data_IF_080177033172
#
_entry.id   IF_080177033172
#
_cell.length_a   1.000
_cell.length_b   1.000
_cell.length_c   1.000
_cell.angle_alpha   90.00
_cell.angle_beta   90.00
_cell.angle_gamma   90.00
#
_symmetry.space_group_name_H-M   'P 1'
#
loop_
_entity.id
_entity.type
_entity.pdbx_description
1 polymer ?
#
# COMPACT_ATOMS: atom_id res chain seq x y z
N UNK A 1 30.44 35.19 -10.20
CA UNK A 1 29.44 35.46 -9.47
C UNK A 1 28.32 34.74 -9.05
N UNK A 2 27.62 34.36 -7.91
CA UNK A 2 26.74 33.77 -7.39
C UNK A 2 25.62 33.33 -7.65
N UNK A 3 25.49 32.16 -8.46
CA UNK A 3 24.72 31.10 -9.00
C UNK A 3 23.69 30.67 -8.16
N UNK A 4 23.45 31.93 -7.29
CA UNK A 4 21.90 31.17 -6.46
C UNK A 4 21.11 31.55 -6.58
N UNK A 5 20.24 32.28 -7.40
CA UNK A 5 19.09 32.38 -7.94
C UNK A 5 18.55 30.98 -8.15
N UNK A 6 17.15 30.31 -7.11
CA UNK A 6 16.89 29.25 -7.22
C UNK A 6 15.93 29.31 -8.65
N UNK A 7 15.33 30.71 -9.11
CA UNK A 7 14.32 30.31 -10.23
C UNK A 7 15.64 30.52 -11.65
N UNK A 8 16.47 31.15 -11.66
CA UNK A 8 17.33 30.89 -13.01
C UNK A 8 17.77 29.18 -12.84
N UNK A 9 17.84 28.70 -11.54
CA UNK A 9 18.13 26.74 -11.36
C UNK A 9 17.31 26.43 -12.06
N UNK A 10 15.63 26.75 -11.72
CA UNK A 10 14.39 25.55 -12.17
C UNK A 10 14.44 25.61 -13.56
N UNK A 11 14.69 26.56 -14.41
CA UNK A 11 14.84 27.46 -15.72
C UNK A 11 15.82 26.38 -16.29
N UNK A 12 17.08 26.48 -15.98
CA UNK A 12 18.40 26.04 -16.31
C UNK A 12 17.78 23.74 -16.00
N UNK A 13 16.88 23.74 -15.36
CA UNK A 13 17.08 22.14 -14.95
C UNK A 13 15.47 21.43 -15.79
N UNK A 14 14.66 23.00 -16.05
CA UNK A 14 13.56 22.53 -17.42
C UNK A 14 14.25 22.51 -18.58
N UNK A 15 14.79 23.14 -19.12
CA UNK A 15 15.66 22.87 -20.62
C UNK A 15 16.25 21.71 -20.47
N UNK A 16 16.89 21.32 -19.18
CA UNK A 16 17.72 19.80 -19.19
C UNK A 16 16.55 18.94 -19.40
N UNK A 17 15.51 18.61 -18.84
CA UNK A 17 14.39 17.92 -18.92
C UNK A 17 13.59 18.30 -20.10
N UNK A 18 14.08 18.81 -20.85
CA UNK A 18 12.59 19.29 -22.18
C UNK A 18 14.03 19.42 -23.28
N UNK A 19 15.27 19.79 -23.60
CA UNK A 19 15.35 19.94 -24.86
C UNK A 19 16.33 18.74 -25.11
N UNK A 20 15.95 18.29 -26.39
CA UNK A 20 16.75 18.02 -27.44
C UNK A 20 18.67 18.03 -27.14
N UNK A 21 19.20 17.05 -26.59
CA UNK A 21 20.90 17.04 -27.15
C UNK A 21 21.49 16.35 -28.23
N UNK A 22 22.30 17.32 -28.60
CA UNK A 22 22.65 17.52 -30.23
C UNK A 22 23.65 15.87 -30.22
N UNK A 23 23.92 15.25 -29.18
CA UNK A 23 24.56 13.80 -29.06
C UNK A 23 23.93 13.06 -27.74
N UNK A 24 23.95 11.60 -28.25
CA UNK A 24 23.37 10.51 -27.53
C UNK A 24 23.84 10.20 -26.34
N UNK A 25 25.19 10.34 -25.74
CA UNK A 25 26.00 10.33 -24.75
C UNK A 25 26.39 11.37 -24.15
N UNK A 26 25.81 12.52 -24.44
CA UNK A 26 26.50 13.76 -23.93
C UNK A 26 25.24 13.81 -22.91
N UNK A 27 25.47 13.34 -21.13
CA UNK A 27 24.50 13.71 -20.15
C UNK A 27 24.39 15.07 -19.47
N UNK A 28 25.63 15.43 -20.09
CA UNK A 28 25.45 17.28 -19.24
C UNK A 28 25.92 16.98 -17.98
N UNK A 29 26.23 18.32 -17.13
CA UNK A 29 26.72 18.67 -16.04
C UNK A 29 25.75 17.53 -15.15
N UNK A 30 26.50 17.34 -13.86
CA UNK A 30 25.19 17.07 -12.86
C UNK A 30 24.18 18.49 -12.71
N UNK A 31 22.80 17.50 -12.37
CA UNK A 31 21.82 18.35 -11.99
C UNK A 31 22.29 18.54 -10.54
N UNK A 32 21.98 19.55 -9.56
CA UNK A 32 22.01 19.97 -8.45
C UNK A 32 20.07 20.37 -8.36
N UNK A 33 19.34 20.06 -7.22
CA UNK A 33 18.41 20.81 -6.78
C UNK A 33 18.31 21.36 -5.08
N UNK A 34 19.73 21.30 -4.66
CA UNK A 34 20.11 22.51 -3.92
C UNK A 34 19.33 23.76 -3.81
N UNK A 35 18.95 24.01 -2.63
CA UNK A 35 18.29 25.95 -2.86
C UNK A 35 16.85 25.83 -3.05
N UNK A 36 16.72 24.90 -3.79
CA UNK A 36 15.19 24.52 -4.53
C UNK A 36 13.65 24.23 -3.02
N UNK A 37 12.67 24.65 -2.84
CA UNK A 37 11.67 24.44 -2.51
C UNK A 37 10.78 23.54 -2.71
N UNK A 38 9.86 22.95 -2.35
CA UNK A 38 9.20 21.81 -2.66
C UNK A 38 8.47 22.00 -3.74
N UNK A 39 7.82 23.85 -3.60
CA UNK A 39 6.81 23.89 -4.93
C UNK A 39 7.54 24.16 -6.21
N UNK A 40 8.90 24.72 -6.19
CA UNK A 40 9.68 24.79 -6.57
C UNK A 40 9.93 23.42 -8.08
N UNK A 41 10.04 22.52 -7.10
CA UNK A 41 10.31 20.96 -7.77
C UNK A 41 9.15 20.51 -8.48
N UNK A 42 8.03 20.85 -7.71
CA UNK A 42 6.99 20.77 -8.32
C UNK A 42 6.50 20.70 -9.50
N UNK A 43 6.79 21.69 -9.64
CA UNK A 43 6.58 23.13 -11.07
C UNK A 43 7.81 22.28 -12.15
N UNK A 44 8.66 21.77 -11.51
CA UNK A 44 9.09 20.36 -12.60
C UNK A 44 8.49 19.23 -13.06
N UNK A 45 7.78 19.12 -12.17
CA UNK A 45 7.47 17.54 -12.08
C UNK A 45 6.70 16.88 -13.52
N UNK A 46 6.29 17.66 -14.16
CA UNK A 46 5.75 17.04 -15.71
C UNK A 46 6.70 16.91 -16.63
N UNK A 47 7.35 17.87 -16.28
CA UNK A 47 9.26 17.69 -17.40
C UNK A 47 9.80 16.46 -16.75
N UNK A 48 9.81 16.02 -15.53
CA UNK A 48 10.45 15.21 -14.93
C UNK A 48 9.56 13.58 -15.34
N UNK A 49 8.60 13.33 -15.12
CA UNK A 49 7.37 12.61 -15.79
C UNK A 49 7.58 12.04 -16.84
N UNK A 50 7.51 13.09 -17.92
CA UNK A 50 7.56 12.96 -19.19
C UNK A 50 9.41 12.08 -19.66
N UNK A 51 10.05 12.86 -19.07
CA UNK A 51 11.82 12.42 -18.99
C UNK A 51 12.07 10.95 -18.82
N UNK A 52 11.11 10.53 -17.94
CA UNK A 52 11.53 9.42 -17.05
C UNK A 52 10.70 8.40 -18.06
N UNK A 53 9.44 8.16 -19.35
CA UNK A 53 9.16 7.46 -19.81
C UNK A 53 10.18 6.89 -20.45
N UNK A 54 9.82 5.24 -20.63
CA UNK A 54 10.81 5.14 -22.36
C UNK A 54 10.04 5.04 -23.39
N UNK A 55 8.87 5.36 -23.56
CA UNK A 55 8.25 5.73 -24.70
C UNK A 55 7.92 6.51 -25.42
N UNK A 56 8.61 7.75 -24.55
CA UNK A 56 8.61 9.25 -25.38
C UNK A 56 9.50 10.15 -25.64
N UNK A 57 10.41 9.15 -26.81
CA UNK A 57 11.90 10.23 -27.29
C UNK A 57 12.96 10.92 -26.17
N UNK A 58 12.77 10.60 -25.42
CA UNK A 58 13.35 11.49 -24.57
C UNK A 58 14.35 11.25 -24.53
N UNK A 59 15.69 12.57 -24.93
CA UNK A 59 17.21 12.10 -24.93
C UNK A 59 17.87 11.33 -23.16
N UNK A 60 18.88 10.81 -23.60
CA UNK A 60 19.64 10.01 -22.61
C UNK A 60 20.13 11.04 -21.26
N UNK A 61 20.26 12.47 -22.05
CA UNK A 61 20.80 13.57 -20.87
C UNK A 61 18.69 13.40 -19.89
N UNK A 62 18.47 14.15 -20.44
CA UNK A 62 16.83 14.59 -19.65
C UNK A 62 16.57 13.20 -18.52
N UNK A 63 16.20 11.99 -19.31
CA UNK A 63 16.07 10.91 -18.66
C UNK A 63 17.26 10.74 -16.94
N UNK A 64 18.74 10.73 -17.92
CA UNK A 64 19.84 11.24 -16.19
C UNK A 64 19.43 12.13 -15.19
N UNK A 65 18.79 13.10 -15.69
CA UNK A 65 18.68 14.39 -15.25
C UNK A 65 17.74 14.23 -14.23
N UNK A 66 16.22 13.46 -14.68
CA UNK A 66 14.92 12.56 -13.95
C UNK A 66 15.37 12.18 -12.84
N UNK A 67 16.11 10.82 -13.07
CA UNK A 67 16.56 10.20 -12.41
C UNK A 67 17.64 10.75 -11.38
N UNK A 68 18.40 11.79 -11.49
CA UNK A 68 19.29 12.27 -10.25
C UNK A 68 18.41 13.02 -9.31
N UNK A 69 17.28 14.36 -10.15
CA UNK A 69 16.65 14.85 -9.66
C UNK A 69 15.99 13.99 -8.36
N UNK A 70 15.45 13.24 -8.27
CA UNK A 70 14.74 11.72 -7.93
C UNK A 70 15.66 10.98 -7.02
N UNK A 71 16.72 11.14 -7.37
CA UNK A 71 17.71 10.39 -6.15
C UNK A 71 17.68 11.40 -5.10
N UNK A 72 18.28 12.34 -5.28
CA UNK A 72 17.96 13.73 -4.08
C UNK A 72 17.24 13.95 -3.68
N UNK A 73 16.24 13.89 -4.31
CA UNK A 73 15.03 13.99 -3.24
C UNK A 73 14.63 13.01 -2.40
N UNK A 74 15.11 11.91 -2.70
CA UNK A 74 14.97 10.40 -1.86
C UNK A 74 16.27 10.85 -0.54
N UNK A 75 17.28 10.60 -1.20
CA UNK A 75 18.36 11.34 0.03
C UNK A 75 17.95 12.21 1.31
N UNK A 76 17.41 13.63 0.51
CA UNK A 76 17.00 14.89 1.14
C UNK A 76 15.42 14.11 2.31
N UNK A 77 14.70 13.33 1.49
CA UNK A 77 13.52 12.83 2.19
C UNK A 77 13.09 14.18 1.92
N UNK A 78 12.71 14.45 0.80
CA UNK A 78 11.79 15.81 0.48
C UNK A 78 10.77 15.44 -0.49
N UNK A 79 10.00 15.96 -0.51
CA UNK A 79 8.38 15.68 -1.62
C UNK A 79 7.98 16.65 -2.27
N UNK A 80 7.91 16.67 -2.88
CA UNK A 80 7.35 17.97 -4.32
C UNK A 80 5.91 18.17 -3.92
N UNK A 81 5.23 19.65 -4.22
CA UNK A 81 4.30 20.05 -4.01
C UNK A 81 3.72 20.56 -5.10
N UNK A 82 2.49 20.09 -5.61
CA UNK A 82 1.88 20.88 -6.82
C UNK A 82 1.22 21.79 -5.78
N UNK A 83 0.76 22.85 -7.56
CA UNK A 83 -0.30 23.26 -7.71
C UNK A 83 -1.20 22.57 -8.19
N UNK A 84 -2.42 23.07 -8.31
CA UNK A 84 -4.01 22.78 -8.71
C UNK A 84 -3.18 22.61 -10.38
N UNK A 85 -2.90 23.53 -11.37
CA UNK A 85 -2.27 23.72 -12.81
C UNK A 85 -1.23 22.40 -12.73
N UNK A 86 -0.34 22.30 -11.87
CA UNK A 86 0.93 21.39 -12.83
C UNK A 86 -0.70 20.04 -12.08
N UNK A 87 -0.63 19.75 -11.46
CA UNK A 87 -1.42 18.62 -10.87
C UNK A 87 -2.59 18.30 -12.07
N UNK A 88 -3.05 19.12 -12.74
CA UNK A 88 -4.29 19.15 -14.01
C UNK A 88 -3.20 18.49 -15.33
N UNK A 89 -1.79 19.17 -15.57
CA UNK A 89 -0.73 18.60 -16.44
C UNK A 89 -0.58 17.42 -16.51
N UNK A 90 -0.37 16.72 -14.95
CA UNK A 90 0.26 15.48 -14.34
C UNK A 90 -1.37 14.44 -14.84
N UNK A 91 -2.19 14.76 -14.80
CA UNK A 91 -3.34 14.17 -14.28
C UNK A 91 -3.96 13.74 -16.16
N UNK A 92 -3.45 14.53 -17.29
CA UNK A 92 -3.49 14.48 -18.40
C UNK A 92 -2.22 13.54 -18.97
N UNK A 93 -1.01 13.18 -18.57
CA UNK A 93 0.21 12.29 -18.93
C UNK A 93 -0.29 10.90 -19.00
N UNK A 94 -0.39 10.35 -19.88
CA UNK A 94 0.46 8.83 -19.98
C UNK A 94 0.46 8.38 -18.65
N UNK A 95 0.22 7.05 -17.73
CA UNK A 95 1.07 6.38 -16.82
C UNK A 95 1.27 7.36 -15.52
N UNK A 96 0.76 8.33 -15.55
CA UNK A 96 0.71 9.27 -14.44
C UNK A 96 0.41 8.67 -13.46
N UNK A 97 1.09 7.79 -12.20
CA UNK A 97 0.85 7.49 -10.86
C UNK A 97 0.07 8.82 -10.01
N UNK A 98 -1.31 8.92 -10.74
CA UNK A 98 -2.32 10.48 -10.19
C UNK A 98 -2.63 10.55 -8.59
N UNK A 99 -2.48 8.81 -8.16
CA UNK A 99 -2.89 8.53 -6.57
C UNK A 99 -1.56 8.96 -5.49
N UNK A 100 -0.45 8.94 -6.25
CA UNK A 100 0.86 9.90 -5.90
C UNK A 100 1.04 10.98 -5.59
N UNK A 101 0.82 11.60 -6.68
CA UNK A 101 0.75 12.93 -6.61
C UNK A 101 -0.28 13.71 -6.55
N UNK A 102 -1.69 13.52 -6.51
CA UNK A 102 -2.91 14.18 -5.41
C UNK A 102 -2.69 14.30 -4.07
N UNK A 103 -2.00 13.43 -3.35
CA UNK A 103 -1.41 13.82 -2.11
C UNK A 103 -0.56 14.40 -1.25
N UNK A 104 0.49 14.92 -2.86
CA UNK A 104 1.00 16.26 -2.63
C UNK A 104 0.49 17.78 -3.24
N UNK A 105 -0.72 17.96 -3.11
CA UNK A 105 -1.44 19.26 -3.68
C UNK A 105 -1.33 20.14 -2.56
N UNK A 106 -0.63 21.08 -2.90
CA UNK A 106 -0.26 22.23 -1.87
C UNK A 106 -1.20 23.23 -1.55
N UNK A 107 -2.82 23.26 -2.09
CA UNK A 107 -3.42 24.03 -2.34
C UNK A 107 -4.71 23.30 -2.26
N UNK A 108 -6.32 24.26 -1.95
CA UNK A 108 -7.50 23.73 -2.55
C UNK A 108 -7.84 23.35 -3.32
N UNK A 109 -8.10 21.95 -4.40
CA UNK A 109 -8.54 21.38 -5.42
C UNK A 109 -9.53 22.37 -5.96
N UNK A 110 -9.02 23.44 -7.69
CA UNK A 110 -10.32 23.89 -8.12
C UNK A 110 -11.57 22.99 -8.55
N UNK A 111 -12.16 23.42 -8.82
CA UNK A 111 -13.14 22.54 -9.77
C UNK A 111 -13.46 22.10 -10.56
N UNK A 112 -12.61 22.35 -11.58
CA UNK A 112 -12.21 22.03 -12.74
C UNK A 112 -11.26 20.30 -12.63
N UNK A 113 -10.14 20.58 -11.37
CA UNK A 113 -9.65 19.16 -11.03
C UNK A 113 -10.40 18.64 -10.25
N UNK A 114 -11.47 18.94 -9.77
CA UNK A 114 -12.05 17.83 -8.31
C UNK A 114 -13.56 17.34 -9.99
N UNK A 115 -13.41 18.02 -10.94
CA UNK A 115 -14.68 17.61 -12.63
C UNK A 115 -13.68 16.28 -12.97
N UNK A 116 -12.42 16.79 -13.15
CA UNK A 116 -10.92 15.90 -13.99
C UNK A 116 -11.03 14.08 -13.00
N UNK A 117 -11.20 14.63 -11.69
CA UNK A 117 -11.12 13.57 -10.40
C UNK A 117 -12.34 12.50 -11.21
N UNK A 118 -12.94 13.44 -10.54
CA UNK A 118 -14.56 12.82 -10.85
C UNK A 118 -14.50 11.84 -11.84
N UNK A 119 -14.31 11.98 -13.24
CA UNK A 119 -14.44 11.64 -14.59
C UNK A 119 -13.21 10.53 -14.48
N UNK A 120 -12.03 10.54 -13.52
CA UNK A 120 -11.44 9.23 -13.44
C UNK A 120 -11.76 8.31 -12.81
N UNK A 121 -12.51 8.71 -11.57
CA UNK A 121 -13.35 7.92 -10.78
C UNK A 121 -13.91 7.15 -11.42
N UNK A 122 -14.91 7.90 -12.04
CA UNK A 122 -16.31 7.01 -12.94
C UNK A 122 -15.39 5.54 -13.93
N UNK A 123 -14.47 6.40 -14.92
CA UNK A 123 -14.17 5.56 -15.82
C UNK A 123 -13.56 4.08 -15.21
N UNK A 124 -13.11 4.31 -13.98
CA UNK A 124 -12.14 3.40 -13.23
C UNK A 124 -13.41 2.60 -12.43
N UNK A 125 -14.62 2.82 -11.37
CA UNK A 125 -15.42 1.78 -10.93
C UNK A 125 -15.79 0.99 -11.43
N UNK A 126 -16.12 1.15 -12.86
CA UNK A 126 -16.76 -0.41 -13.69
C UNK A 126 -16.06 -1.25 -13.38
N UNK A 127 -14.18 -1.16 -13.55
CA UNK A 127 -13.13 -2.43 -13.38
C UNK A 127 -12.93 -2.81 -12.00
N UNK A 128 -13.61 -1.94 -10.82
CA UNK A 128 -13.48 -2.71 -9.46
C UNK A 128 -13.57 -4.04 -9.49
N UNK A 129 -12.29 -4.68 -8.70
CA UNK A 129 -12.14 -6.48 -8.40
C UNK A 129 -11.72 -6.59 -9.88
N UNK A 130 -11.46 -6.09 -10.92
CA UNK A 130 -10.86 -6.93 -11.93
C UNK A 130 -9.16 -7.62 -11.31
N UNK A 131 -8.91 -8.83 -11.92
CA UNK A 131 -7.48 -9.30 -11.34
C UNK A 131 -6.23 -8.77 -11.40
N UNK A 132 -5.91 -7.77 -12.05
CA UNK A 132 -5.34 -6.85 -12.32
C UNK A 132 -4.88 -5.64 -10.87
N UNK A 133 -6.33 -5.28 -10.39
CA UNK A 133 -5.95 -4.47 -9.56
C UNK A 133 -6.87 -4.56 -8.40
N UNK A 134 -6.79 -5.56 -7.06
CA UNK A 134 -7.62 -5.86 -6.43
C UNK A 134 -7.37 -5.20 -5.55
N UNK A 135 -6.42 -3.88 -5.10
CA UNK A 135 -6.54 -2.98 -4.47
C UNK A 135 -7.04 -1.44 -5.15
N UNK A 136 -7.71 -1.50 -6.05
CA UNK A 136 -7.59 -0.18 -6.74
C UNK A 136 -8.63 0.42 -5.79
N UNK A 137 -9.44 0.35 -5.17
CA UNK A 137 -10.48 0.57 -4.15
C UNK A 137 -10.14 2.06 -3.48
N UNK A 138 -8.75 1.68 -2.52
CA UNK A 138 -7.75 2.11 -1.81
C UNK A 138 -7.76 3.81 -2.75
N UNK A 139 -7.04 3.17 -4.17
CA UNK A 139 -6.56 4.23 -4.66
C UNK A 139 -7.65 5.04 -5.36
N UNK A 140 -9.06 4.18 -5.22
CA UNK A 140 -10.18 5.41 -5.88
C UNK A 140 -10.82 6.12 -4.62
N UNK A 141 -10.45 5.74 -3.30
CA UNK A 141 -10.86 6.23 -2.34
C UNK A 141 -10.29 7.74 -2.15
N UNK A 142 -8.75 7.37 -2.51
CA UNK A 142 -7.83 8.70 -2.20
C UNK A 142 -8.77 9.93 -2.86
N UNK A 143 -8.90 9.27 -4.60
CA UNK A 143 -9.27 10.70 -5.41
C UNK A 143 -10.55 11.06 -5.61
N UNK A 144 -11.76 9.87 -5.00
CA UNK A 144 -12.89 10.46 -4.80
C UNK A 144 -13.11 11.50 -3.76
N UNK A 145 -12.09 11.51 -2.45
CA UNK A 145 -12.04 12.36 -1.35
C UNK A 145 -11.75 13.52 -1.84
N UNK A 146 -10.63 13.94 -2.94
CA UNK A 146 -10.04 14.99 -3.38
C UNK A 146 -11.75 15.69 -4.69
N UNK A 147 -12.27 14.64 -5.19
CA UNK A 147 -13.10 14.72 -6.25
C UNK A 147 -14.38 15.50 -5.46
N UNK A 148 -14.61 14.82 -4.70
CA UNK A 148 -15.79 15.66 -3.57
C UNK A 148 -16.76 14.44 -2.68
N UNK A 149 -17.34 14.41 -1.47
CA UNK A 149 -18.81 14.02 -1.04
C UNK A 149 -19.45 13.01 -1.99
N UNK A 150 -20.01 13.10 -2.99
CA UNK A 150 -20.76 13.04 -4.11
C UNK A 150 -19.87 11.25 -4.72
N UNK A 151 -18.76 11.87 -5.36
CA UNK A 151 -17.72 10.98 -5.61
C UNK A 151 -17.71 9.79 -4.54
N UNK A 152 -17.38 10.15 -3.36
CA UNK A 152 -17.25 8.90 -2.40
C UNK A 152 -18.36 8.08 -1.92
N UNK A 153 -19.71 8.76 -2.02
CA UNK A 153 -20.93 8.04 -1.95
C UNK A 153 -21.23 7.32 -3.14
N UNK A 154 -20.79 7.72 -4.20
CA UNK A 154 -20.64 6.92 -5.39
C UNK A 154 -20.23 5.52 -4.92
N UNK A 155 -18.81 5.73 -5.28
CA UNK A 155 -17.93 4.69 -4.69
C UNK A 155 -18.14 4.19 -4.14
N UNK A 156 -18.38 4.39 -2.28
CA UNK A 156 -19.06 3.69 -1.27
C UNK A 156 -20.29 2.50 -1.69
N UNK A 157 -21.15 3.42 -2.59
CA UNK A 157 -22.32 2.18 -3.07
C UNK A 157 -21.53 1.01 -3.88
N UNK A 158 -20.54 1.41 -5.03
CA UNK A 158 -20.06 0.26 -5.30
C UNK A 158 -19.26 -0.57 -5.25
N UNK A 159 -18.64 -0.26 -3.91
CA UNK A 159 -17.88 -0.82 -2.76
C UNK A 159 -19.06 -2.34 -2.13
N UNK A 160 -19.89 -1.79 -1.77
CA UNK A 160 -21.22 -2.25 -0.85
C UNK A 160 -21.90 -3.41 -1.37
N UNK A 161 -22.01 -2.81 -3.15
CA UNK A 161 -22.67 -3.73 -4.20
C UNK A 161 -21.23 -4.89 -4.39
N UNK A 162 -20.24 -4.41 -4.51
CA UNK A 162 -19.42 -5.86 -5.65
C UNK A 162 -18.64 -6.45 -4.50
N UNK A 163 -18.42 -6.31 -2.73
CA UNK A 163 -18.22 -6.64 -2.03
C UNK A 163 -19.09 -7.03 -0.97
N UNK A 164 -20.29 -7.37 -1.39
CA UNK A 164 -21.46 -7.82 -0.64
C UNK A 164 -21.04 -8.86 0.47
N UNK A 165 -20.42 -9.80 -0.54
CA UNK A 165 -19.69 -11.18 -0.08
C UNK A 165 -18.81 -10.98 1.11
N UNK A 166 -18.19 -10.15 1.21
CA UNK A 166 -16.43 -9.87 1.93
C UNK A 166 -17.06 -8.69 3.10
N UNK A 167 -17.73 -9.02 4.29
CA UNK A 167 -17.57 -8.40 5.03
C UNK A 167 -16.52 -7.65 5.78
N UNK A 168 -15.22 -7.94 5.83
CA UNK A 168 -14.36 -7.17 6.33
C UNK A 168 -13.42 -6.31 4.87
N UNK A 169 -14.02 -6.01 4.10
CA UNK A 169 -13.23 -5.71 3.05
C UNK A 169 -14.26 -4.48 3.01
N UNK A 170 -15.56 -4.47 3.11
CA UNK A 170 -16.55 -3.47 3.64
C UNK A 170 -16.09 -2.76 5.05
N UNK A 171 -15.60 -3.27 6.22
CA UNK A 171 -15.59 -2.98 7.17
C UNK A 171 -14.14 -2.23 7.19
N UNK A 172 -12.97 -2.28 6.21
CA UNK A 172 -11.81 -1.77 6.49
C UNK A 172 -11.88 -0.72 5.37
N UNK A 173 -12.59 -0.75 4.59
CA UNK A 173 -12.92 0.33 3.45
C UNK A 173 -13.44 1.45 4.45
N UNK A 174 -14.47 1.29 5.25
CA UNK A 174 -14.90 2.52 6.19
C UNK A 174 -14.07 2.46 7.19
N UNK A 175 -13.12 2.14 7.69
CA UNK A 175 -11.89 2.59 8.40
C UNK A 175 -11.39 3.38 7.63
N UNK A 176 -10.81 3.03 6.11
CA UNK A 176 -9.89 3.88 5.42
C UNK A 176 -10.03 5.17 5.38
N UNK A 177 -11.74 5.46 5.22
CA UNK A 177 -12.12 7.04 4.81
C UNK A 177 -11.71 7.62 6.40
N UNK A 178 -11.39 7.38 7.11
CA UNK A 178 -10.56 8.04 8.90
C UNK A 178 -9.21 7.89 8.61
N UNK A 179 -8.44 7.44 7.38
CA UNK A 179 -7.00 7.25 7.68
C UNK A 179 -6.61 8.64 6.37
N UNK A 180 -5.38 9.45 7.21
CA UNK A 180 -4.48 10.53 6.04
C UNK A 180 -4.68 9.99 5.11
N UNK A 181 -5.06 11.05 4.00
CA UNK A 181 -4.60 10.51 2.51
C UNK A 181 -3.37 10.48 1.94
N UNK A 182 -2.29 10.73 2.77
CA UNK A 182 -0.99 10.67 2.44
C UNK A 182 -0.61 8.58 2.70
N UNK A 183 -1.27 8.19 3.67
CA UNK A 183 -1.05 6.96 4.14
C UNK A 183 -1.74 6.56 3.27
N UNK A 184 -2.84 6.46 2.89
CA UNK A 184 -3.71 5.48 1.36
C UNK A 184 -2.99 5.53 0.34
N UNK A 185 -2.18 6.88 0.04
CA UNK A 185 -1.08 7.29 -1.30
C UNK A 185 -0.24 6.05 -1.23
N UNK A 186 -0.12 5.72 0.10
CA UNK A 186 1.46 4.84 0.12
C UNK A 186 1.01 3.11 0.48
N UNK A 187 -0.34 3.23 0.57
CA UNK A 187 -0.92 1.89 0.11
C UNK A 187 -0.88 0.88 -1.61
N UNK A 188 -0.75 2.33 -2.32
CA UNK A 188 -0.37 2.09 -4.09
C UNK A 188 1.03 1.14 -4.02
N UNK A 189 2.32 1.60 -3.26
CA UNK A 189 3.11 2.43 -3.89
C UNK A 189 3.96 0.60 -3.60
N UNK A 190 3.75 0.07 -3.07
CA UNK A 190 4.47 -1.52 -3.21
C UNK A 190 4.60 -1.95 -4.15
N UNK A 191 3.75 -1.69 -5.22
CA UNK A 191 3.87 -2.25 -6.60
C UNK A 191 4.09 -1.23 -7.93
N UNK A 192 4.33 0.07 -7.90
CA UNK A 192 5.23 0.93 -8.44
C UNK A 192 6.42 1.78 -7.67
N UNK A 193 6.63 2.03 -6.37
CA UNK A 193 7.78 2.05 -6.07
C UNK A 193 9.07 1.37 -6.02
N UNK A 194 8.97 0.03 -6.64
CA UNK A 194 9.87 -1.14 -7.11
C UNK A 194 11.33 0.78 -8.22
N UNK A 195 10.65 1.50 -8.23
CA UNK A 195 11.43 2.65 -9.00
C UNK A 195 11.51 3.74 -7.44
N UNK A 196 11.17 3.69 -6.70
CA UNK A 196 11.67 4.69 -5.96
C UNK A 196 12.39 4.84 -4.67
N UNK A 197 12.45 3.54 -4.10
CA UNK A 197 12.73 3.39 -2.50
C UNK A 197 13.15 1.78 -2.39
N UNK A 198 14.48 1.39 -2.38
CA UNK A 198 15.17 0.04 -2.47
C UNK A 198 14.66 -0.79 -1.61
N UNK A 199 13.16 -0.69 -1.00
CA UNK A 199 12.24 -1.85 -0.20
C UNK A 199 11.25 -1.64 -0.28
N UNK A 200 10.75 -2.22 -1.69
CA UNK A 200 9.29 -2.74 -1.96
C UNK A 200 8.87 -3.37 -0.86
N UNK A 201 9.17 -4.13 -0.07
CA UNK A 201 8.70 -5.19 1.33
C UNK A 201 8.75 -4.76 1.99
N UNK A 202 8.95 -3.00 2.47
CA UNK A 202 8.45 -2.42 3.41
C UNK A 202 7.04 -2.32 3.58
N UNK A 203 5.99 -3.40 3.66
CA UNK A 203 4.83 -3.62 4.41
C UNK A 203 3.91 -2.36 4.63
N UNK A 204 2.69 -2.55 3.58
CA UNK A 204 1.57 -1.70 3.95
C UNK A 204 1.13 -1.18 5.44
N UNK A 205 1.48 -2.31 6.60
CA UNK A 205 0.99 -2.11 7.50
C UNK A 205 1.77 -1.12 8.05
N UNK A 206 3.00 -0.72 7.71
CA UNK A 206 3.94 0.14 8.52
C UNK A 206 3.47 1.60 8.43
N UNK A 207 2.63 2.23 7.12
CA UNK A 207 2.20 3.35 7.66
C UNK A 207 0.80 3.28 8.52
N UNK A 208 0.02 2.53 8.27
CA UNK A 208 -1.32 2.23 8.97
C UNK A 208 -1.29 1.74 10.04
N UNK A 209 -0.45 1.15 10.58
CA UNK A 209 0.60 0.99 12.16
C UNK A 209 0.50 2.22 13.25
N UNK A 210 0.52 3.51 12.26
CA UNK A 210 0.61 4.88 12.69
C UNK A 210 -1.11 5.47 12.59
N UNK A 211 -1.61 5.04 12.38
CA UNK A 211 -3.13 5.57 11.68
C UNK A 211 -4.23 5.29 13.36
N UNK A 212 -4.90 5.49 13.90
CA UNK A 212 -5.65 4.85 15.18
C UNK A 212 -7.14 4.71 14.60
N UNK A 213 -7.46 5.01 13.47
CA UNK A 213 -8.86 4.69 13.05
C UNK A 213 -8.04 3.20 12.64
N UNK A 214 -7.36 2.92 11.82
CA UNK A 214 -7.26 1.50 11.00
C UNK A 214 -6.48 0.24 12.40
N UNK A 215 -5.73 0.93 13.02
CA UNK A 215 -5.35 0.07 14.51
C UNK A 215 -6.82 -0.50 15.32
N UNK A 216 -7.59 0.41 15.52
CA UNK A 216 -8.96 0.01 16.27
C UNK A 216 -10.26 -0.77 14.99
N UNK A 217 -9.87 -0.69 13.95
CA UNK A 217 -10.20 -1.63 13.03
C UNK A 217 -10.03 -3.35 13.31
N UNK A 218 -8.31 -3.03 12.80
CA UNK A 218 -7.61 -4.31 13.01
C UNK A 218 -7.72 -4.94 14.63
N UNK A 219 -7.74 -4.57 15.85
CA UNK A 219 -8.58 -4.92 16.81
C UNK A 219 -9.99 -5.34 16.60
N UNK A 220 -10.94 -5.03 16.39
CA UNK A 220 -12.34 -5.55 16.07
C UNK A 220 -12.31 -6.30 15.20
N UNK A 221 -11.72 -6.25 13.85
CA UNK A 221 -11.63 -7.61 12.55
C UNK A 221 -11.01 -8.46 12.98
N UNK A 222 -10.13 -8.51 13.99
CA UNK A 222 -9.25 -9.98 14.24
C UNK A 222 -10.06 -10.60 14.95
N UNK A 223 -10.81 -9.85 16.18
CA UNK A 223 -11.64 -10.37 17.37
C UNK A 223 -12.96 -11.07 16.35
N UNK A 224 -13.30 -10.36 15.75
CA UNK A 224 -14.50 -10.85 14.69
C UNK A 224 -14.10 -11.44 14.13
N UNK A 225 -13.25 -12.29 12.97
CA UNK A 225 -12.65 -13.16 12.50
C UNK A 225 -12.24 -14.42 13.83
N UNK A 226 -11.66 -14.08 14.74
CA UNK A 226 -11.37 -15.20 15.80
C UNK A 226 -12.78 -15.65 16.61
N UNK A 227 -13.63 -14.84 16.70
CA UNK A 227 -15.31 -15.39 17.10
C UNK A 227 -15.81 -16.48 16.07
N UNK A 228 -15.92 -15.99 14.72
CA UNK A 228 -16.27 -16.56 13.71
C UNK A 228 -15.80 -18.13 13.47
N UNK A 229 -14.37 -18.04 13.89
CA UNK A 229 -13.99 -19.60 14.04
C UNK A 229 -14.08 -20.10 15.05
N UNK A 230 -14.56 -19.68 16.14
CA UNK A 230 -14.95 -19.96 17.31
C UNK A 230 -16.23 -20.90 17.90
N UNK A 231 -17.13 -19.72 16.40
CA UNK A 231 -18.62 -19.97 16.38
C UNK A 231 -18.60 -21.86 15.34
N UNK A 232 -17.77 -21.83 14.10
CA UNK A 232 -17.43 -22.80 13.34
C UNK A 232 -17.06 -24.34 14.75
N UNK A 233 -15.92 -24.08 15.27
CA UNK A 233 -15.31 -24.82 16.46
C UNK A 233 -16.34 -25.19 17.06
N UNK A 234 -17.72 -24.59 18.03
CA UNK A 234 -18.09 -24.75 18.56
C UNK A 234 -19.40 -25.49 18.03
N UNK A 235 -19.48 -25.68 16.65
CA UNK A 235 -20.71 -26.56 15.77
C UNK A 235 -21.97 -25.51 16.36
N UNK A 236 -21.73 -23.89 16.16
CA UNK A 236 -22.49 -22.56 16.07
C UNK A 236 -23.21 -22.18 14.43
N UNK A 237 -22.04 -22.39 13.89
CA UNK A 237 -21.88 -22.53 12.53
C UNK A 237 -21.55 -23.69 11.74
N UNK A 238 -22.09 -24.16 10.72
CA UNK A 238 -21.50 -25.19 10.55
C UNK A 238 -20.16 -25.35 9.82
N UNK A 239 -19.56 -26.19 9.73
CA UNK A 239 -18.24 -26.43 8.56
C UNK A 239 -18.58 -26.83 7.40
N UNK A 240 -17.43 -25.65 6.63
CA UNK A 240 -17.29 -25.67 5.43
C UNK A 240 -16.01 -26.04 5.31
N UNK A 241 -15.31 -26.90 4.33
CA UNK A 241 -13.91 -26.83 3.97
C UNK A 241 -13.62 -25.73 3.46
N UNK A 242 -12.54 -24.55 3.79
CA UNK A 242 -12.03 -23.86 3.05
C UNK A 242 -12.84 -22.89 2.52
N UNK A 243 -14.03 -22.35 3.39
CA UNK A 243 -15.18 -21.19 3.11
C UNK A 243 -15.32 -20.71 4.68
N UNK A 244 -14.32 -20.82 5.42
CA UNK A 244 -14.46 -19.88 6.39
C UNK A 244 -14.82 -17.80 6.27
N UNK A 245 -13.78 -17.69 5.06
CA UNK A 245 -13.72 -16.88 5.02
C UNK A 245 -13.52 -16.57 3.28
N UNK A 246 -13.71 -15.48 2.27
CA UNK A 246 -13.68 -15.07 1.47
C UNK A 246 -12.34 -14.91 0.68
N UNK A 247 -11.71 -14.98 -0.13
CA UNK A 247 -10.49 -14.89 -0.59
C UNK A 247 -10.14 -13.24 -0.58
N UNK A 248 -11.15 -11.97 -0.87
CA UNK A 248 -11.23 -10.89 -0.71
C UNK A 248 -11.00 -10.84 0.52
N UNK A 249 -11.54 -11.21 1.63
CA UNK A 249 -11.26 -10.94 3.43
C UNK A 249 -9.54 -11.51 3.89
N UNK A 250 -9.54 -12.35 3.28
CA UNK A 250 -8.26 -12.48 4.03
C UNK A 250 -6.86 -12.05 3.47
N UNK A 251 -6.73 -11.11 2.44
CA UNK A 251 -5.67 -9.82 2.61
C UNK A 251 -6.16 -8.96 3.59
N UNK A 252 -7.57 -8.71 3.53
CA UNK A 252 -7.50 -7.47 4.66
C UNK A 252 -7.44 -8.13 6.25
N UNK A 253 -7.68 -9.34 6.79
CA UNK A 253 -7.30 -9.43 8.09
C UNK A 253 -6.13 -10.28 8.24
N UNK A 254 -5.12 -10.43 7.59
CA UNK A 254 -3.89 -10.27 6.93
C UNK A 254 -3.05 -8.94 7.18
N UNK A 255 -3.58 -7.69 6.42
CA UNK A 255 -2.78 -6.44 7.20
C UNK A 255 -3.41 -6.42 8.19
N UNK A 256 -4.42 -6.52 8.83
CA UNK A 256 -5.12 -6.35 10.44
C UNK A 256 -4.33 -6.85 11.44
N UNK A 257 -3.58 -8.36 11.04
CA UNK A 257 -2.12 -8.90 11.88
C UNK A 257 -1.46 -8.01 11.39
N UNK A 258 -0.75 -8.25 10.38
CA UNK A 258 0.38 -7.08 10.48
C UNK A 258 0.81 -5.74 11.34
N UNK A 259 -0.28 -5.36 11.20
CA UNK A 259 -0.46 -3.57 12.15
C UNK A 259 -0.47 -4.46 13.23
N UNK A 260 -1.39 -5.10 14.03
CA UNK A 260 -1.02 -5.20 15.00
C UNK A 260 0.17 -6.23 15.38
N UNK A 261 1.20 -6.62 15.14
CA UNK A 261 2.14 -6.99 14.87
C UNK A 261 3.11 -5.59 15.06
N UNK A 262 3.11 -5.37 14.37
CA UNK A 262 4.18 -3.74 14.29
C UNK A 262 4.43 -3.07 15.05
N UNK A 263 2.81 -3.64 15.68
CA UNK A 263 2.71 -2.31 17.11
C UNK A 263 2.84 -3.27 18.56
N UNK A 264 3.42 -4.37 18.24
CA UNK A 264 3.56 -5.31 19.88
C UNK A 264 2.37 -5.14 20.47
N UNK A 265 1.37 -5.46 20.08
CA UNK A 265 0.06 -4.73 20.46
C UNK A 265 -0.33 -6.29 21.56
N UNK A 266 -0.94 -6.25 22.65
CA UNK A 266 -0.60 -7.23 24.16
C UNK A 266 -2.00 -7.87 23.47
N UNK A 267 -3.42 -7.13 23.08
CA UNK A 267 -3.93 -8.05 22.45
C UNK A 267 -4.21 -9.02 21.18
N UNK A 268 -3.35 -8.73 20.56
CA UNK A 268 -2.67 -9.74 19.50
C UNK A 268 -2.10 -11.03 19.74
N UNK A 269 -1.15 -10.79 21.06
CA UNK A 269 -0.69 -11.63 21.93
C UNK A 269 -1.40 -12.78 22.15
N UNK A 270 -2.50 -12.96 22.09
CA UNK A 270 -3.90 -13.64 23.08
C UNK A 270 -4.59 -13.75 21.63
N UNK A 271 -4.87 -13.15 20.38
CA UNK A 271 -5.82 -13.10 19.15
C UNK A 271 -4.77 -13.88 18.38
N UNK A 272 -3.78 -13.95 17.99
CA UNK A 272 -2.52 -14.46 16.91
C UNK A 272 -2.58 -16.43 17.11
N UNK A 273 -2.66 -16.63 18.35
CA UNK A 273 -2.14 -17.71 18.22
C UNK A 273 -3.38 -18.85 18.22
N UNK A 274 -4.74 -18.16 18.78
CA UNK A 274 -6.25 -18.92 18.43
C UNK A 274 -6.33 -18.86 16.76
N UNK A 275 -6.57 -17.49 16.40
CA UNK A 275 -6.67 -17.39 15.06
C UNK A 275 -5.98 -18.09 14.31
N UNK A 276 -4.85 -18.75 14.11
CA UNK A 276 -3.88 -19.16 13.38
C UNK A 276 -4.12 -20.85 13.15
N UNK A 277 -4.66 -21.41 14.64
CA UNK A 277 -4.78 -22.55 15.45
C UNK A 277 -5.98 -23.19 14.50
N UNK A 278 -7.29 -22.15 14.74
CA UNK A 278 -8.46 -22.51 14.44
C UNK A 278 -8.73 -22.03 13.05
N UNK A 279 -7.98 -21.41 12.28
CA UNK A 279 -8.14 -21.27 10.68
C UNK A 279 -7.36 -22.60 9.83
N UNK A 280 -6.24 -23.39 10.84
CA UNK A 280 -5.48 -24.02 10.06
C UNK A 280 -5.79 -25.56 10.52
N UNK A 281 -6.52 -25.96 12.04
CA UNK A 281 -7.29 -27.23 11.80
C UNK A 281 -8.96 -27.12 11.89
N UNK A 282 -9.39 -28.12 11.05
CA UNK A 282 -11.07 -28.39 11.23
C UNK A 282 -11.43 -28.76 12.80
N UNK A 283 -12.54 -28.74 12.81
CA UNK A 283 -13.04 -29.36 13.98
C UNK A 283 -13.40 -30.27 14.39
N UNK A 284 -13.38 -31.20 13.46
CA UNK A 284 -13.36 -32.74 13.21
C UNK A 284 -11.89 -33.19 12.79
N UNK A 285 -12.16 -34.28 12.87
CA UNK A 285 -10.90 -35.47 12.50
C UNK A 285 -10.56 -35.51 10.76
N UNK A 286 -11.21 -34.46 10.17
CA UNK A 286 -11.05 -33.82 8.89
C UNK A 286 -9.67 -34.01 8.52
N UNK A 287 -8.95 -34.04 7.65
CA UNK A 287 -7.70 -33.28 6.84
C UNK A 287 -7.99 -32.35 5.93
N UNK A 288 -8.71 -31.51 6.70
CA UNK A 288 -9.10 -30.20 5.76
C UNK A 288 -9.21 -28.68 6.49
N UNK A 289 -9.17 -27.69 6.42
CA UNK A 289 -9.36 -26.46 7.36
C UNK A 289 -10.61 -25.54 6.88
N UNK A 290 -10.85 -24.75 8.06
CA UNK A 290 -11.99 -23.74 8.11
C UNK A 290 -11.24 -22.89 6.80
N UNK A 291 -9.97 -22.47 6.17
CA UNK A 291 -9.83 -21.31 5.58
C UNK A 291 -7.88 -21.80 5.40
N UNK A 292 -7.85 -21.97 4.08
CA UNK A 292 -6.50 -22.36 3.79
C UNK A 292 -5.91 -20.62 3.50
N UNK A 293 -6.47 -20.02 2.81
CA UNK A 293 -6.10 -18.66 2.50
C UNK A 293 -5.66 -17.75 3.49
N UNK A 294 -6.56 -17.86 4.64
CA UNK A 294 -6.36 -16.62 5.88
C UNK A 294 -4.46 -17.64 6.63
N UNK A 295 -5.11 -18.95 6.68
CA UNK A 295 -4.05 -19.45 6.80
C UNK A 295 -2.51 -19.21 6.42
N UNK A 296 -2.44 -19.59 5.21
CA UNK A 296 -1.55 -19.22 4.03
C UNK A 296 -0.83 -17.09 4.68
N UNK A 297 -1.75 -16.30 4.47
CA UNK A 297 -1.57 -15.55 5.20
C UNK A 297 -0.70 -14.88 6.22
N UNK A 298 -1.43 -15.33 7.51
CA UNK A 298 -1.14 -15.41 8.68
C UNK A 298 0.78 -15.71 8.58
N UNK A 299 0.68 -17.20 7.81
CA UNK A 299 2.03 -17.25 8.25
C UNK A 299 2.76 -16.56 6.98
N UNK A 300 2.59 -16.05 6.02
CA UNK A 300 3.54 -14.76 5.87
C UNK A 300 3.92 -13.71 6.43
N UNK A 301 2.32 -13.43 6.98
CA UNK A 301 2.42 -11.95 8.16
C UNK A 301 3.63 -12.13 9.10
N UNK A 302 3.68 -13.54 10.02
CA UNK A 302 4.61 -13.61 10.71
C UNK A 302 5.94 -13.80 10.30
N UNK A 303 5.67 -14.55 8.99
CA UNK A 303 7.73 -14.41 8.88
C UNK A 303 7.84 -12.81 8.17
N UNK A 304 7.25 -12.14 7.56
CA UNK A 304 7.39 -10.71 7.58
C UNK A 304 7.79 -9.98 9.11
N UNK A 305 6.42 -9.95 9.67
CA UNK A 305 6.64 -9.09 10.95
C UNK A 305 6.42 -10.07 12.52
N UNK A 306 7.24 -11.15 12.60
CA UNK A 306 7.14 -11.83 14.20
C UNK A 306 7.18 -11.17 15.28
N UNK A 307 6.43 -11.84 15.94
CA UNK A 307 6.35 -11.43 17.40
C UNK A 307 6.67 -12.79 18.03
N UNK A 308 7.08 -12.76 19.69
CA UNK A 308 7.53 -14.15 19.81
C UNK A 308 6.35 -15.04 19.88
N UNK A 309 5.26 -14.66 20.13
CA UNK A 309 4.26 -15.52 20.56
C UNK A 309 3.43 -15.95 19.62
N UNK A 310 3.49 -14.78 17.74
CA UNK A 310 3.13 -15.52 16.47
C UNK A 310 4.24 -16.43 15.98
N UNK A 311 5.51 -16.44 16.35
CA UNK A 311 6.68 -17.42 16.01
C UNK A 311 6.49 -18.82 17.11
N UNK A 312 6.32 -18.74 18.34
CA UNK A 312 5.66 -19.61 19.08
C UNK A 312 4.27 -20.33 18.20
N UNK A 313 2.92 -19.19 18.24
CA UNK A 313 2.02 -19.92 18.00
C UNK A 313 2.23 -20.67 16.37
N UNK A 314 2.68 -20.33 15.42
CA UNK A 314 3.34 -21.17 13.82
C UNK A 314 4.08 -22.34 14.51
N UNK A 315 5.20 -22.60 15.09
CA UNK A 315 6.13 -23.52 15.63
C UNK A 315 4.86 -24.53 16.35
N UNK A 316 3.91 -24.28 17.07
CA UNK A 316 2.98 -24.79 18.11
C UNK A 316 1.47 -25.69 17.16
N UNK A 317 1.59 -24.38 16.36
CA UNK A 317 0.23 -25.34 15.09
C UNK A 317 0.99 -25.96 13.93
N UNK A 318 1.78 -26.21 13.58
CA UNK A 318 2.90 -26.71 12.15
C UNK A 318 2.58 -28.42 13.45
N UNK A 319 2.82 -28.35 14.47
CA UNK A 319 2.76 -29.75 14.77
C UNK A 319 1.49 -30.53 14.76
N UNK A 320 0.67 -30.26 14.87
CA UNK A 320 -1.19 -30.08 14.93
C UNK A 320 -2.00 -30.33 13.66
N UNK A 321 -1.33 -29.84 12.46
CA UNK A 321 -1.71 -29.61 11.22
C UNK A 321 -2.02 -30.64 10.78
N UNK A 322 -3.05 -31.20 9.82
CA UNK A 322 -3.13 -32.57 9.68
C UNK A 322 -3.68 -32.25 7.88
N UNK A 323 -3.46 -30.88 7.57
CA UNK A 323 -3.91 -30.76 6.25
C UNK A 323 -2.50 -30.34 5.37
N UNK A 324 -1.91 -31.43 4.75
CA UNK A 324 -0.61 -31.63 4.18
C UNK A 324 -0.21 -30.63 3.23
N UNK A 325 -1.18 -29.95 2.34
CA UNK A 325 -0.57 -28.51 1.62
C UNK A 325 -0.89 -27.31 2.25
N UNK A 326 -1.05 -27.01 3.33
CA UNK A 326 -1.47 -25.81 4.06
C UNK A 326 0.01 -26.05 5.47
N UNK A 327 0.40 -27.28 6.01
CA UNK A 327 1.23 -27.74 6.31
C UNK A 327 3.14 -27.10 5.56
N UNK A 328 3.00 -27.64 4.18
CA UNK A 328 3.94 -27.65 3.81
C UNK A 328 4.17 -26.01 3.09
N UNK A 329 3.42 -25.05 3.50
CA UNK A 329 3.54 -23.76 3.05
C UNK A 329 3.57 -23.05 4.23
N UNK A 330 3.10 -23.22 5.21
CA UNK A 330 3.13 -22.57 6.72
C UNK A 330 4.76 -23.64 7.56
N UNK A 331 5.55 -24.10 6.56
CA UNK A 331 6.79 -24.42 7.43
C UNK A 331 7.87 -23.69 6.43
N UNK A 332 7.19 -23.39 4.98
CA UNK A 332 8.29 -22.02 4.60
C UNK A 332 8.60 -21.02 5.02
N UNK A 333 7.72 -20.47 6.10
CA UNK A 333 7.22 -19.41 6.76
C UNK A 333 8.08 -19.45 8.36
N UNK A 334 8.17 -20.53 8.54
CA UNK A 334 8.45 -20.88 10.23
C UNK A 334 10.17 -20.04 10.01
N UNK A 335 11.25 -20.64 9.03
CA UNK A 335 12.39 -20.16 9.24
C UNK A 335 12.59 -19.24 9.05
N UNK A 336 12.00 -17.98 8.21
CA UNK A 336 12.32 -16.76 7.97
C UNK A 336 11.73 -16.59 9.09
N UNK A 337 10.72 -16.64 9.66
CA UNK A 337 9.56 -15.58 10.89
C UNK A 337 10.78 -15.96 12.68
N UNK A 338 11.76 -17.01 12.67
CA UNK A 338 12.70 -16.99 13.72
C UNK A 338 13.81 -16.39 13.53
N UNK A 339 14.32 -16.36 12.01
CA UNK A 339 15.89 -15.64 11.89
C UNK A 339 15.17 -13.93 11.90
N UNK A 340 14.18 -13.56 11.57
CA UNK A 340 13.45 -11.97 11.94
C UNK A 340 13.42 -11.75 13.30
N UNK A 341 12.55 -12.66 13.96
CA UNK A 341 12.31 -12.83 15.49
C UNK A 341 13.80 -12.09 15.81
N UNK A 342 14.65 -13.07 15.55
CA UNK A 342 15.93 -12.88 16.24
C UNK A 342 17.09 -11.13 15.70
N UNK A 343 16.21 -10.83 14.17
CA UNK A 343 16.95 -9.48 14.13
C UNK A 343 15.82 -8.38 15.09
N UNK A 344 15.07 -8.49 15.43
CA UNK A 344 13.77 -7.38 15.94
C UNK A 344 14.56 -7.12 17.20
N UNK A 345 14.86 -8.15 17.74
CA UNK A 345 15.38 -8.20 19.67
C UNK A 345 17.33 -7.23 19.68
N UNK A 346 17.03 -7.03 18.26
CA UNK A 346 18.59 -6.07 18.36
C UNK A 346 18.40 -4.88 17.95
N UNK A 347 17.28 -4.76 17.30
CA UNK A 347 16.76 -2.85 16.84
C UNK A 347 16.23 -2.30 18.32
N UNK A 348 16.89 -1.08 18.75
CA UNK A 348 16.75 -0.26 19.69
C UNK A 348 15.66 0.42 19.35
N UNK A 349 14.35 0.18 20.37
CA UNK A 349 13.38 0.99 20.80
C UNK A 349 13.85 2.27 20.57
N UNK A 350 13.60 3.06 19.83
CA UNK A 350 14.36 5.02 20.29
C UNK A 350 12.68 5.69 19.50
#
# INVERSE_FOLDING_TARGET
MSTNDPNARCAQILARLTDATDHARFVGPPIDIDGLDPRQIGDLWPAVHRAHRFDGGASGAAREAAVAIRRQLAQRRMLPKFSDAVLRELVALPGAPIEAYVCQLAEEPSAQLRATLNDIVGQRLPRLGDVFDADARYNLLLLARIAGPACVDGLRRTVRERYAHAPYVLDEFDALEHVAPCTLARLRTAIEVHYWIESASEYFGRPLAHEPAYVEFSRRALAKALAQLEDIHAGRVPYQSDKAFTTDDTPVLARAAEVAALRDEAWYAQVCPRLLRLACLAPTAAKTVPSQSLAIRLGETIAGTPTPESVRALRDTLKEIRHAGVEKKLERHLRPAEKNSARVRKWPCG
#
